data_IF_070199859739
#
_entry.id   IF_070199859739
#
_cell.length_a   1.000
_cell.length_b   1.000
_cell.length_c   1.000
_cell.angle_alpha   90.00
_cell.angle_beta   90.00
_cell.angle_gamma   90.00
#
_symmetry.space_group_name_H-M   'P 1'
#
loop_
_entity.id
_entity.type
_entity.pdbx_description
1 polymer ?
#
# COMPACT_ATOMS: atom_id res chain seq x y z
N UNK A 1 -15.82 23.01 -15.31
CA UNK A 1 -15.73 21.12 -15.33
C UNK A 1 -13.68 21.59 -13.74
N UNK A 2 -13.56 20.43 -13.60
CA UNK A 2 -12.04 20.43 -13.03
C UNK A 2 -11.65 19.10 -12.69
N UNK A 3 -10.67 18.65 -13.26
CA UNK A 3 -9.49 17.10 -13.04
C UNK A 3 -8.36 17.61 -12.06
N UNK A 4 -8.17 16.86 -11.64
CA UNK A 4 -7.11 16.27 -10.83
C UNK A 4 -6.07 15.39 -10.88
N UNK A 5 -4.90 15.65 -11.11
CA UNK A 5 -4.08 14.86 -11.66
C UNK A 5 -2.49 15.21 -11.74
N UNK A 6 -1.73 14.63 -12.30
CA UNK A 6 0.12 15.29 -12.45
C UNK A 6 0.26 15.93 -13.52
N UNK A 7 0.43 16.93 -13.90
CA UNK A 7 0.63 17.50 -14.90
C UNK A 7 2.39 17.90 -15.30
N UNK A 8 2.55 17.39 -16.60
CA UNK A 8 4.18 17.75 -16.76
C UNK A 8 3.87 18.59 -17.61
N UNK A 9 4.24 20.19 -18.05
CA UNK A 9 3.77 21.32 -19.30
C UNK A 9 5.75 21.12 -19.72
N UNK A 10 5.46 20.27 -21.44
CA UNK A 10 7.14 20.12 -21.99
C UNK A 10 6.96 21.19 -23.25
N UNK A 11 7.76 21.85 -23.02
CA UNK A 11 7.70 23.13 -24.33
C UNK A 11 8.69 22.27 -25.48
N UNK A 12 8.23 22.32 -26.50
CA UNK A 12 8.79 22.00 -27.56
C UNK A 12 9.70 22.88 -28.13
N UNK A 13 10.08 24.10 -28.04
CA UNK A 13 11.03 24.66 -28.23
C UNK A 13 12.36 24.51 -27.37
N UNK A 14 12.39 24.40 -26.18
CA UNK A 14 13.45 23.79 -25.30
C UNK A 14 14.54 23.10 -25.68
N UNK A 15 14.36 22.47 -26.80
CA UNK A 15 15.23 21.54 -27.19
C UNK A 15 16.40 22.03 -27.87
N UNK A 16 15.68 22.42 -28.83
CA UNK A 16 16.21 23.65 -29.88
C UNK A 16 17.14 24.37 -29.26
N UNK A 17 16.89 24.57 -28.18
CA UNK A 17 18.13 25.96 -27.32
C UNK A 17 18.52 25.40 -26.45
N UNK A 18 19.04 24.06 -26.71
CA UNK A 18 20.20 23.01 -25.76
C UNK A 18 19.74 22.87 -24.22
N UNK A 19 18.34 22.75 -24.08
CA UNK A 19 17.67 22.97 -22.40
C UNK A 19 16.38 21.47 -22.75
N UNK A 20 17.61 20.60 -21.76
CA UNK A 20 16.56 19.53 -21.75
C UNK A 20 15.71 19.64 -20.39
N UNK A 21 14.07 19.79 -20.62
CA UNK A 21 13.29 19.95 -18.94
C UNK A 21 13.15 18.68 -19.13
N UNK A 22 14.00 17.99 -17.50
CA UNK A 22 13.34 17.13 -17.01
C UNK A 22 12.67 16.77 -15.97
N UNK A 23 11.42 17.67 -16.41
CA UNK A 23 10.42 18.28 -15.43
C UNK A 23 9.75 16.95 -14.60
N UNK A 24 9.66 16.89 -13.37
CA UNK A 24 9.03 15.63 -12.59
C UNK A 24 7.68 16.14 -12.79
N UNK A 25 6.41 15.08 -12.89
CA UNK A 25 4.88 15.92 -13.46
C UNK A 25 4.62 15.94 -12.21
N UNK A 26 3.90 17.48 -11.57
CA UNK A 26 3.95 18.70 -10.62
C UNK A 26 1.89 17.68 -10.76
N UNK A 27 1.67 17.52 -9.41
CA UNK A 27 0.30 17.98 -8.60
C UNK A 27 -0.71 19.11 -9.22
N UNK A 28 -1.08 18.72 -10.34
CA UNK A 28 -2.56 20.56 -10.47
C UNK A 28 -3.91 20.31 -10.53
N UNK A 29 -4.91 20.96 -10.54
CA UNK A 29 -5.69 21.41 -11.01
C UNK A 29 -6.02 21.74 -12.36
N UNK A 30 -6.78 21.00 -13.41
CA UNK A 30 -6.78 22.00 -14.40
C UNK A 30 -8.76 22.02 -14.36
N UNK A 31 -8.94 23.31 -14.98
CA UNK A 31 -10.38 23.73 -15.25
C UNK A 31 -10.31 24.56 -16.64
N UNK A 32 -11.46 24.03 -16.91
CA UNK A 32 -11.93 24.50 -18.40
C UNK A 32 -13.20 25.86 -17.66
N UNK A 33 -12.95 26.53 -18.14
CA UNK A 33 -13.77 28.10 -17.96
C UNK A 33 -13.95 29.13 -18.89
N UNK A 34 -15.31 29.29 -19.32
CA UNK A 34 -15.75 30.17 -20.64
C UNK A 34 -15.34 32.00 -20.01
N UNK A 35 -14.97 32.23 -20.78
CA UNK A 35 -14.60 33.80 -20.33
C UNK A 35 -15.91 34.62 -20.74
N UNK A 36 -16.95 35.69 -20.65
CA UNK A 36 -17.93 36.69 -20.75
C UNK A 36 -16.92 37.69 -20.38
N UNK A 37 -17.22 38.61 -22.13
CA UNK A 37 -15.94 39.97 -22.00
C UNK A 37 -16.29 41.15 -21.43
N UNK A 38 -16.12 40.88 -19.94
CA UNK A 38 -16.63 42.18 -19.16
C UNK A 38 -16.06 43.33 -19.64
N UNK A 39 -16.55 44.14 -20.29
CA UNK A 39 -16.08 45.76 -20.38
C UNK A 39 -16.74 46.76 -21.59
N UNK A 40 -17.97 46.77 -21.81
CA UNK A 40 -19.08 47.99 -22.25
C UNK A 40 -20.70 47.69 -21.98
N UNK A 41 -21.20 49.07 -21.11
CA UNK A 41 -22.55 48.62 -21.34
C UNK A 41 -22.90 48.99 -22.50
N UNK A 42 -23.80 47.68 -23.24
CA UNK A 42 -24.57 47.78 -24.41
C UNK A 42 -25.73 47.68 -24.31
N UNK A 43 -26.36 48.92 -25.49
CA UNK A 43 -27.88 48.99 -25.46
C UNK A 43 -28.29 47.38 -26.08
N UNK A 44 -29.73 47.86 -26.36
CA UNK A 44 -30.63 46.32 -27.18
C UNK A 44 -30.11 46.35 -28.61
N UNK A 45 -29.89 45.06 -29.10
CA UNK A 45 -29.76 44.84 -30.02
C UNK A 45 -28.33 44.10 -30.93
N UNK A 46 -27.42 43.19 -30.32
CA UNK A 46 -26.25 43.11 -30.89
C UNK A 46 -25.98 41.43 -30.26
N UNK A 47 -25.81 40.77 -31.44
CA UNK A 47 -25.71 39.43 -31.03
C UNK A 47 -23.95 38.90 -30.42
N UNK A 48 -24.58 38.17 -29.57
CA UNK A 48 -22.99 37.29 -28.46
C UNK A 48 -21.95 37.71 -28.90
N UNK A 49 -20.81 38.41 -28.55
CA UNK A 49 -19.50 38.17 -28.73
C UNK A 49 -18.60 37.03 -28.70
N UNK A 50 -18.02 36.27 -29.22
CA UNK A 50 -17.18 34.96 -29.12
C UNK A 50 -16.65 34.40 -27.89
N UNK A 51 -17.01 33.49 -27.17
CA UNK A 51 -16.97 32.79 -25.95
C UNK A 51 -15.48 32.37 -26.36
N UNK A 52 -14.76 32.93 -25.28
CA UNK A 52 -13.48 32.37 -25.18
C UNK A 52 -13.50 31.06 -24.16
N UNK A 53 -12.96 30.46 -24.57
CA UNK A 53 -13.17 29.10 -23.71
C UNK A 53 -11.10 28.84 -23.32
N UNK A 54 -11.48 28.73 -22.24
CA UNK A 54 -9.54 28.44 -21.71
C UNK A 54 -9.06 27.50 -20.88
N UNK A 55 -8.16 26.96 -21.23
CA UNK A 55 -7.48 25.71 -19.84
C UNK A 55 -7.00 26.50 -19.05
N UNK A 56 -7.17 26.03 -18.08
CA UNK A 56 -6.08 26.83 -16.62
C UNK A 56 -5.74 25.56 -15.69
N UNK A 57 -4.55 25.80 -15.76
CA UNK A 57 -3.97 24.64 -14.96
C UNK A 57 -3.48 25.47 -13.66
N UNK A 58 -3.48 25.16 -12.44
CA UNK A 58 -3.06 25.77 -11.65
C UNK A 58 -2.47 24.68 -11.03
N UNK A 59 -1.08 24.90 -9.69
CA UNK A 59 -0.41 24.10 -9.00
C UNK A 59 -0.02 24.72 -7.47
N UNK A 60 0.35 24.02 -6.91
CA UNK A 60 0.55 24.02 -5.25
C UNK A 60 1.49 25.42 -5.23
N UNK A 61 2.28 25.88 -6.49
CA UNK A 61 3.18 26.39 -6.03
C UNK A 61 2.78 27.65 -6.95
N UNK A 62 1.93 27.76 -7.74
CA UNK A 62 1.47 28.74 -8.62
C UNK A 62 -0.09 28.63 -8.79
N UNK A 63 -0.56 28.99 -7.58
CA UNK A 63 -2.31 29.81 -7.55
C UNK A 63 -2.75 30.18 -8.62
N UNK A 64 -1.98 31.65 -8.81
CA UNK A 64 -2.64 32.18 -10.47
C UNK A 64 -2.27 31.21 -11.20
N UNK A 65 -2.04 30.49 -11.86
CA UNK A 65 -1.82 29.21 -12.84
C UNK A 65 -1.93 30.17 -13.80
N UNK A 66 -1.50 28.45 -15.22
CA UNK A 66 -1.10 28.85 -16.94
C UNK A 66 -2.14 28.65 -17.39
N UNK A 67 -2.69 30.19 -18.38
CA UNK A 67 -3.56 29.82 -19.10
C UNK A 67 -3.56 29.51 -20.49
N UNK A 68 -4.17 28.73 -21.00
CA UNK A 68 -4.10 28.12 -22.85
C UNK A 68 -5.26 28.65 -23.04
N UNK A 69 -5.28 29.24 -23.93
CA UNK A 69 -6.55 29.34 -25.41
C UNK A 69 -6.71 27.78 -25.82
N UNK A 70 -8.17 27.45 -26.17
CA UNK A 70 -8.39 26.44 -26.53
C UNK A 70 -8.97 26.51 -28.10
N UNK A 71 -9.70 27.20 -28.26
CA UNK A 71 -10.24 27.25 -29.60
C UNK A 71 -9.10 27.50 -30.85
N UNK A 72 -9.28 26.80 -31.53
CA UNK A 72 -8.33 25.99 -32.79
C UNK A 72 -6.93 25.91 -32.52
N UNK A 73 -6.39 25.69 -31.37
CA UNK A 73 -5.46 25.42 -30.82
C UNK A 73 -4.84 24.46 -30.18
N UNK A 74 -5.50 23.34 -30.29
CA UNK A 74 -4.83 21.84 -30.01
C UNK A 74 -4.54 21.44 -31.44
N UNK A 75 -2.95 21.05 -31.68
CA UNK A 75 -2.67 20.27 -32.81
C UNK A 75 -3.11 18.61 -32.60
N UNK A 76 -3.14 17.78 -31.38
CA UNK A 76 -3.03 16.97 -31.55
C UNK A 76 -3.97 16.19 -30.19
N UNK A 77 -4.61 15.39 -30.21
CA UNK A 77 -4.63 14.25 -28.84
C UNK A 77 -4.50 13.02 -28.96
N UNK A 78 -3.41 12.85 -27.64
CA UNK A 78 -2.39 11.54 -27.97
C UNK A 78 -3.44 10.76 -26.78
N UNK A 79 -4.45 9.80 -27.05
CA UNK A 79 -4.87 8.82 -26.00
C UNK A 79 -4.83 7.70 -25.90
N UNK A 80 -3.67 7.31 -25.82
CA UNK A 80 -3.64 5.58 -26.04
C UNK A 80 -3.70 4.72 -24.23
N UNK A 81 -3.41 5.31 -23.41
CA UNK A 81 -3.46 5.16 -22.43
C UNK A 81 -4.06 5.86 -21.42
N UNK A 82 -5.73 6.72 -21.70
CA UNK A 82 -6.61 7.00 -21.27
C UNK A 82 -6.91 5.96 -19.70
N UNK A 83 -7.19 4.63 -20.12
CA UNK A 83 -8.10 3.79 -19.57
C UNK A 83 -7.24 3.65 -18.06
N UNK A 84 -5.43 3.84 -18.29
CA UNK A 84 -4.52 3.75 -17.49
C UNK A 84 -4.19 5.25 -16.81
N UNK A 85 -5.34 6.41 -17.02
CA UNK A 85 -5.40 7.84 -16.59
C UNK A 85 -4.25 8.40 -17.35
N UNK A 86 -3.89 8.45 -18.55
CA UNK A 86 -2.56 8.84 -18.97
C UNK A 86 -2.97 9.09 -20.02
N UNK A 87 -2.81 10.77 -20.19
CA UNK A 87 -3.49 11.53 -22.13
C UNK A 87 -2.29 12.61 -22.11
N UNK A 88 -2.16 12.99 -23.33
CA UNK A 88 -0.95 14.41 -23.88
C UNK A 88 -2.26 15.08 -24.59
N UNK A 89 -2.29 16.42 -24.02
CA UNK A 89 -2.67 17.57 -25.34
C UNK A 89 -1.90 18.27 -26.13
N UNK A 90 -1.54 17.93 -27.08
CA UNK A 90 -0.75 19.33 -27.88
C UNK A 90 -1.04 20.83 -28.14
N UNK A 91 -0.76 21.69 -27.70
CA UNK A 91 -0.72 22.73 -28.15
C UNK A 91 0.13 23.51 -29.79
N UNK A 92 -0.61 24.42 -30.54
CA UNK A 92 -0.35 25.16 -31.10
C UNK A 92 0.82 26.33 -30.57
N UNK A 93 0.10 26.90 -30.02
CA UNK A 93 0.57 28.39 -29.38
C UNK A 93 -0.05 28.38 -28.09
N UNK A 94 1.32 29.02 -26.82
CA UNK A 94 2.48 28.35 -27.24
C UNK A 94 2.52 26.83 -27.60
N UNK A 95 4.06 26.11 -28.14
CA UNK A 95 4.03 24.74 -28.87
C UNK A 95 4.55 23.57 -27.65
N UNK A 96 3.39 23.63 -26.72
CA UNK A 96 3.55 22.96 -25.53
C UNK A 96 3.05 21.13 -25.42
N UNK A 97 3.18 20.47 -24.95
CA UNK A 97 2.82 19.15 -24.61
C UNK A 97 2.51 19.36 -23.05
N UNK A 98 1.16 19.41 -23.24
CA UNK A 98 0.46 18.82 -21.73
C UNK A 98 0.40 17.62 -21.14
N UNK A 99 1.22 16.77 -20.54
CA UNK A 99 1.30 15.71 -19.93
C UNK A 99 0.24 15.02 -18.84
N UNK A 100 -0.67 14.63 -18.95
CA UNK A 100 -1.69 14.19 -17.83
C UNK A 100 -1.05 12.16 -17.54
N UNK A 101 -1.25 12.44 -16.37
CA UNK A 101 -0.98 11.09 -16.04
C UNK A 101 -1.85 10.94 -14.28
N UNK A 102 -1.50 10.12 -13.48
CA UNK A 102 -2.63 9.72 -12.73
C UNK A 102 -3.87 10.38 -12.32
N UNK A 103 -4.01 10.59 -13.20
CA UNK A 103 -6.31 11.11 -12.88
C UNK A 103 -6.99 9.45 -13.14
N UNK A 104 -8.11 9.96 -12.31
CA UNK A 104 -9.30 8.90 -12.87
C UNK A 104 -9.27 8.16 -14.03
N UNK A 105 -9.67 7.61 -14.47
CA UNK A 105 -10.09 7.61 -16.07
C UNK A 105 -11.48 7.62 -16.60
N UNK A 106 -12.84 8.01 -15.79
CA UNK A 106 -13.58 7.93 -16.25
C UNK A 106 -13.97 10.17 -16.16
N UNK A 107 -12.92 10.32 -15.06
CA UNK A 107 -13.04 11.85 -15.00
C UNK A 107 -12.05 12.53 -16.27
N UNK A 108 -10.98 11.31 -16.33
CA UNK A 108 -9.90 12.19 -17.46
C UNK A 108 -10.89 12.03 -19.22
N UNK A 109 -11.59 10.98 -19.40
CA UNK A 109 -12.57 10.66 -20.98
C UNK A 109 -13.30 11.56 -20.48
N UNK A 110 -14.12 12.08 -19.49
CA UNK A 110 -15.39 13.09 -19.91
C UNK A 110 -14.90 14.30 -19.79
N UNK A 111 -13.72 14.69 -19.22
CA UNK A 111 -12.27 16.37 -20.00
C UNK A 111 -11.96 16.46 -20.91
N UNK A 112 -11.53 14.85 -21.35
CA UNK A 112 -10.78 15.02 -22.89
C UNK A 112 -12.08 15.16 -23.77
N UNK A 113 -13.21 14.99 -23.56
CA UNK A 113 -14.86 14.72 -23.68
C UNK A 113 -15.19 16.67 -24.40
N UNK A 114 -14.97 17.07 -23.13
CA UNK A 114 -14.80 18.54 -23.04
C UNK A 114 -14.14 19.52 -23.55
N UNK A 115 -12.67 18.77 -23.51
CA UNK A 115 -11.70 19.40 -24.88
C UNK A 115 -11.87 19.50 -25.82
N UNK A 116 -12.09 18.42 -26.13
CA UNK A 116 -12.74 18.39 -28.34
C UNK A 116 -14.07 19.13 -28.37
N UNK A 117 -14.49 19.18 -27.42
CA UNK A 117 -16.19 20.27 -27.73
C UNK A 117 -15.54 21.83 -27.55
N UNK A 118 -14.36 22.36 -26.79
CA UNK A 118 -13.85 23.51 -26.57
C UNK A 118 -13.37 23.97 -27.86
N UNK A 119 -12.03 22.98 -27.78
CA UNK A 119 -11.49 23.23 -29.45
C UNK A 119 -12.52 23.75 -30.60
N UNK A 120 -13.29 22.57 -31.05
CA UNK A 120 -14.23 23.13 -31.79
C UNK A 120 -15.07 24.27 -31.53
N UNK A 121 -15.14 24.85 -30.65
CA UNK A 121 -16.42 26.14 -30.69
C UNK A 121 -17.40 25.61 -30.30
N UNK A 122 -17.83 24.31 -29.99
CA UNK A 122 -19.09 24.10 -29.29
C UNK A 122 -19.16 24.37 -27.89
N UNK A 123 -20.45 25.03 -27.08
CA UNK A 123 -20.77 25.25 -26.03
C UNK A 123 -20.86 24.06 -25.34
N UNK A 124 -20.34 24.63 -23.95
CA UNK A 124 -20.05 23.16 -23.21
C UNK A 124 -21.24 23.32 -22.11
N UNK A 125 -22.43 22.27 -22.24
CA UNK A 125 -23.71 22.28 -21.37
C UNK A 125 -23.50 21.30 -20.01
N UNK A 126 -22.02 21.18 -20.02
CA UNK A 126 -21.60 20.74 -18.44
C UNK A 126 -21.66 21.80 -17.60
N UNK A 127 -21.60 21.72 -16.32
CA UNK A 127 -21.55 23.01 -15.01
C UNK A 127 -19.85 23.28 -15.24
N UNK A 128 -20.11 24.49 -16.02
CA UNK A 128 -18.87 25.41 -16.07
C UNK A 128 -18.36 26.06 -14.83
N UNK A 129 -17.13 26.05 -14.14
CA UNK A 129 -17.11 26.65 -13.32
C UNK A 129 -16.31 27.74 -13.20
N UNK A 130 -16.82 28.68 -12.28
CA UNK A 130 -16.87 30.02 -12.53
C UNK A 130 -15.21 30.65 -12.01
N UNK A 131 -14.27 31.84 -12.43
CA UNK A 131 -13.71 31.84 -12.26
C UNK A 131 -13.30 32.44 -10.41
N UNK A 132 -12.84 31.15 -9.76
CA UNK A 132 -12.39 31.39 -7.98
C UNK A 132 -11.15 30.90 -7.96
N UNK A 133 -10.63 31.14 -7.23
CA UNK A 133 -9.20 30.63 -7.27
C UNK A 133 -9.27 29.51 -6.43
N UNK A 134 -8.60 28.31 -6.80
CA UNK A 134 -8.54 27.00 -6.44
C UNK A 134 -8.29 27.08 -4.80
N UNK A 135 -9.02 26.90 -3.72
CA UNK A 135 -8.94 26.95 -2.34
C UNK A 135 -7.70 25.84 -2.14
N UNK A 136 -7.24 25.77 -1.01
CA UNK A 136 -5.80 25.10 -0.60
C UNK A 136 -6.66 23.21 -0.36
N UNK A 137 -8.21 23.16 -0.13
CA UNK A 137 -8.86 22.47 0.12
C UNK A 137 -9.16 21.18 -1.02
N UNK A 138 -9.36 21.82 -2.39
CA UNK A 138 -9.38 21.38 -3.65
C UNK A 138 -8.06 20.55 -3.89
N UNK A 139 -6.67 20.92 -3.50
CA UNK A 139 -5.62 20.01 -3.73
C UNK A 139 -5.60 19.31 -2.63
N UNK A 140 -6.79 18.15 -2.50
CA UNK A 140 -6.46 16.80 -1.75
C UNK A 140 -5.40 16.36 -1.73
N UNK A 141 -4.24 16.57 -0.63
CA UNK A 141 -3.25 15.56 -0.52
C UNK A 141 -3.79 14.14 -0.20
N UNK A 142 -3.45 13.28 -1.73
CA UNK A 142 -4.22 12.12 -1.14
C UNK A 142 -3.63 11.57 0.39
N UNK A 143 -4.67 11.40 1.11
CA UNK A 143 -3.81 11.13 2.55
C UNK A 143 -3.52 9.48 2.30
N UNK A 144 -2.02 10.04 2.51
CA UNK A 144 -1.20 8.08 2.34
C UNK A 144 -1.22 7.62 3.95
N UNK A 145 -1.66 8.57 4.57
CA UNK A 145 -1.64 7.90 6.06
C UNK A 145 -3.17 8.38 6.57
N UNK A 146 -3.77 7.37 6.97
CA UNK A 146 -5.21 7.35 8.31
C UNK A 146 -4.91 7.36 9.44
N UNK A 147 -5.45 7.46 10.81
CA UNK A 147 -5.09 7.05 12.04
C UNK A 147 -6.55 7.62 12.23
N UNK A 148 -7.35 6.54 12.83
CA UNK A 148 -8.19 6.33 13.31
C UNK A 148 -7.90 5.54 14.92
N UNK A 149 -7.95 6.17 16.47
CA UNK A 149 -8.07 5.66 17.38
C UNK A 149 -8.92 5.96 18.52
N UNK A 150 -9.97 6.18 17.65
CA UNK A 150 -11.62 5.91 18.41
C UNK A 150 -12.45 5.63 17.44
N UNK A 151 -13.67 5.21 18.14
CA UNK A 151 -14.76 4.75 17.52
C UNK A 151 -15.40 5.94 17.18
N UNK A 152 -15.38 6.92 17.37
CA UNK A 152 -15.77 8.39 17.40
C UNK A 152 -15.36 8.70 15.66
N UNK A 153 -14.30 7.98 15.75
CA UNK A 153 -13.30 9.25 14.52
C UNK A 153 -13.56 8.11 13.26
N UNK A 154 -13.90 6.59 13.89
CA UNK A 154 -14.34 5.68 12.23
C UNK A 154 -15.36 6.36 11.27
N UNK A 155 -15.32 6.38 10.07
CA UNK A 155 -15.63 6.42 9.32
C UNK A 155 -16.77 5.56 8.94
N UNK A 156 -18.21 5.99 9.26
CA UNK A 156 -19.48 5.33 9.54
C UNK A 156 -19.58 4.95 7.62
N UNK A 157 -20.12 6.24 7.03
CA UNK A 157 -20.85 6.85 6.26
C UNK A 157 -19.63 7.11 4.55
N UNK A 158 -18.43 6.92 5.08
CA UNK A 158 -17.42 7.65 3.98
C UNK A 158 -16.65 6.68 3.70
N UNK A 159 -16.03 5.95 2.25
CA UNK A 159 -15.57 5.55 1.62
C UNK A 159 -13.65 5.88 2.18
N UNK A 160 -12.82 4.67 2.61
CA UNK A 160 -11.19 4.90 2.97
C UNK A 160 -10.54 5.27 1.31
N UNK A 161 -9.74 6.83 1.58
CA UNK A 161 -9.18 7.09 0.52
C UNK A 161 -8.16 6.10 -0.49
N UNK A 162 -8.35 5.89 -1.77
CA UNK A 162 -8.00 4.71 -1.73
C UNK A 162 -6.48 4.89 -2.32
N UNK A 163 -5.70 6.29 -2.32
CA UNK A 163 -4.76 6.38 -2.19
C UNK A 163 -3.98 5.79 -0.63
N UNK A 164 -4.36 5.93 -0.08
CA UNK A 164 -3.99 4.82 1.58
C UNK A 164 -2.77 3.72 1.29
N UNK A 165 -1.53 4.46 1.58
CA UNK A 165 -0.33 3.42 2.06
C UNK A 165 -0.31 3.38 3.49
N UNK A 166 -1.10 3.40 4.25
CA UNK A 166 -0.71 3.57 6.02
C UNK A 166 -2.33 3.85 6.18
N UNK A 167 -2.58 2.89 6.98
CA UNK A 167 -3.99 2.98 7.81
C UNK A 167 -3.82 2.44 9.60
N UNK A 168 -3.81 2.94 9.90
CA UNK A 168 -3.98 2.79 11.26
C UNK A 168 -5.54 2.59 12.11
N UNK A 169 -5.80 2.30 12.64
CA UNK A 169 -7.64 2.01 13.05
C UNK A 169 -7.41 1.06 14.20
N UNK A 170 -6.94 1.31 15.50
CA UNK A 170 -6.65 1.46 16.70
C UNK A 170 -7.95 1.74 17.81
N UNK A 171 -8.12 0.41 19.16
CA UNK A 171 -8.96 1.18 19.99
C UNK A 171 -10.09 1.92 19.59
N UNK A 172 -11.03 0.84 18.36
CA UNK A 172 -11.83 1.37 17.51
C UNK A 172 -12.93 -0.03 18.43
N UNK A 173 -12.92 -0.72 18.90
CA UNK A 173 -13.55 -2.00 19.12
C UNK A 173 -14.23 -2.69 18.08
N UNK A 174 -13.12 -2.65 17.16
CA UNK A 174 -13.66 -3.70 15.94
C UNK A 174 -14.28 -5.17 16.33
N UNK A 175 -15.13 -5.92 15.81
CA UNK A 175 -14.77 -7.33 15.90
C UNK A 175 -14.90 -8.12 14.94
N UNK A 176 -14.72 -7.68 13.71
CA UNK A 176 -14.24 -7.56 12.11
C UNK A 176 -13.47 -6.67 11.84
N UNK A 177 -13.04 -6.96 10.64
CA UNK A 177 -12.27 -6.42 9.76
C UNK A 177 -13.16 -5.67 8.73
N UNK A 178 -13.37 -4.11 8.35
CA UNK A 178 -14.20 -2.98 7.80
C UNK A 178 -13.48 -4.07 6.18
N UNK A 179 -14.71 -4.50 5.24
CA UNK A 179 -14.36 -5.13 3.72
C UNK A 179 -13.48 -3.61 3.10
N UNK A 180 -13.95 -2.72 3.15
CA UNK A 180 -13.82 -1.48 2.65
C UNK A 180 -12.52 -1.15 2.71
N UNK A 181 -11.56 -1.60 4.00
CA UNK A 181 -10.14 -1.71 4.62
C UNK A 181 -9.62 -2.79 3.27
N UNK A 182 -9.78 -3.41 3.17
CA UNK A 182 -9.31 -4.71 1.87
C UNK A 182 -9.29 -4.53 0.47
N UNK A 183 -9.87 -3.30 0.47
CA UNK A 183 -10.02 -2.82 -0.94
C UNK A 183 -8.92 -1.94 -1.42
N UNK A 184 -8.43 -1.58 -0.46
CA UNK A 184 -6.94 -0.35 -0.27
C UNK A 184 -5.79 -0.97 -1.19
N UNK A 185 -5.66 -1.24 -2.47
CA UNK A 185 -4.40 -1.71 -3.32
C UNK A 185 -3.11 -1.54 -3.00
N UNK A 186 -2.99 0.43 -2.06
CA UNK A 186 -1.80 0.90 -1.98
C UNK A 186 -1.73 0.73 -1.10
N UNK A 187 -2.08 0.26 0.01
CA UNK A 187 -1.49 -0.27 1.80
C UNK A 187 -0.56 -0.64 1.74
N UNK A 188 0.64 -0.35 2.70
CA UNK A 188 1.42 -1.05 3.43
C UNK A 188 1.84 -1.28 4.08
N UNK A 189 1.01 -1.08 5.24
CA UNK A 189 1.18 -0.74 6.83
C UNK A 189 -0.46 -1.03 6.96
N UNK A 190 -0.64 -1.74 7.33
CA UNK A 190 -2.33 -1.81 8.47
C UNK A 190 -2.20 -1.95 9.60
N UNK A 191 -2.47 -1.55 10.66
CA UNK A 191 -2.54 -1.55 11.87
C UNK A 191 -4.05 -1.28 12.54
N UNK A 192 -4.49 -2.73 12.99
CA UNK A 192 -5.76 -3.16 13.82
C UNK A 192 -5.13 -3.19 15.24
N UNK A 193 -4.36 -2.93 15.58
CA UNK A 193 -3.99 -3.10 17.13
C UNK A 193 -4.92 -2.69 18.35
N UNK A 194 -5.59 -3.59 19.16
CA UNK A 194 -6.03 -2.98 20.30
C UNK A 194 -7.18 -2.36 19.73
N UNK A 195 -8.16 -3.59 19.17
CA UNK A 195 -9.18 -4.44 18.55
C UNK A 195 -10.41 -5.65 19.67
N UNK A 196 -10.92 -6.15 18.76
CA UNK A 196 -11.59 -7.10 19.47
C UNK A 196 -11.80 -8.37 18.25
N UNK A 197 -11.04 -8.26 17.16
CA UNK A 197 -11.01 -8.93 15.81
C UNK A 197 -10.65 -10.37 16.20
N UNK A 198 -11.78 -11.51 16.26
CA UNK A 198 -11.42 -12.55 16.48
C UNK A 198 -10.49 -13.62 14.98
N UNK A 199 -11.28 -12.86 13.96
CA UNK A 199 -11.12 -13.85 12.79
C UNK A 199 -10.71 -13.00 11.90
N UNK A 200 -9.41 -13.90 10.89
CA UNK A 200 -9.36 -12.43 9.60
C UNK A 200 -10.12 -13.45 8.34
N UNK A 201 -10.89 -12.17 7.65
CA UNK A 201 -11.45 -12.41 6.54
C UNK A 201 -10.72 -13.23 5.49
N UNK A 202 -10.94 -14.51 4.58
CA UNK A 202 -10.20 -14.98 3.43
C UNK A 202 -9.47 -13.30 2.47
N UNK A 203 -9.92 -12.24 2.32
CA UNK A 203 -9.41 -10.98 1.66
C UNK A 203 -8.72 -10.39 2.15
N UNK A 204 -8.70 -10.65 3.47
CA UNK A 204 -7.00 -9.88 4.06
C UNK A 204 -5.86 -10.04 2.81
N UNK A 205 -5.67 -11.33 1.97
CA UNK A 205 -4.93 -11.34 1.00
C UNK A 205 -4.56 -10.39 -0.40
N UNK A 206 -5.75 -10.12 -0.47
CA UNK A 206 -5.95 -8.95 -1.37
C UNK A 206 -5.33 -7.73 -1.57
N UNK A 207 -4.67 -7.62 -0.13
CA UNK A 207 -3.46 -5.95 -0.34
C UNK A 207 -2.30 -6.66 -0.89
N UNK A 208 -2.30 -6.65 -1.64
CA UNK A 208 -1.05 -6.86 -3.12
C UNK A 208 0.17 -6.24 -2.21
N UNK A 209 0.21 -5.39 -1.69
CA UNK A 209 1.47 -3.93 -1.51
C UNK A 209 1.85 -4.10 0.38
N UNK A 210 0.91 -4.65 0.78
CA UNK A 210 1.04 -4.95 2.39
C UNK A 210 2.10 -5.62 2.69
N UNK A 211 2.81 -4.87 3.39
CA UNK A 211 4.63 -5.09 3.94
C UNK A 211 4.22 -5.27 5.85
N UNK A 212 3.41 -4.55 6.02
CA UNK A 212 3.58 -4.34 7.69
C UNK A 212 2.23 -4.60 8.40
N UNK A 213 1.87 -5.84 9.36
CA UNK A 213 0.13 -6.04 9.70
C UNK A 213 0.64 -6.25 11.01
N UNK A 214 -0.19 -5.07 11.74
CA UNK A 214 -0.09 -5.19 13.17
C UNK A 214 -1.65 -5.72 13.47
N UNK A 215 -1.82 -6.68 14.82
CA UNK A 215 -3.20 -7.05 15.23
C UNK A 215 -2.52 -7.65 16.56
N UNK A 216 -1.58 -6.89 17.14
CA UNK A 216 -1.39 -7.15 18.47
C UNK A 216 -2.86 -6.37 18.91
N UNK A 217 -2.87 -7.13 20.47
CA UNK A 217 -4.12 -6.72 21.70
C UNK A 217 -5.31 -7.31 21.07
N UNK A 218 -5.40 -7.99 20.40
CA UNK A 218 -7.07 -8.74 19.68
C UNK A 218 -7.22 -10.09 20.36
N UNK A 219 -8.34 -10.42 19.62
CA UNK A 219 -9.20 -11.78 20.28
C UNK A 219 -8.70 -13.41 19.24
N UNK A 220 -7.94 -13.25 18.27
CA UNK A 220 -7.65 -14.30 17.86
C UNK A 220 -7.09 -15.27 17.88
N UNK A 221 -8.23 -16.23 18.07
CA UNK A 221 -8.43 -17.78 18.45
C UNK A 221 -7.58 -18.82 17.40
N UNK A 222 -6.99 -18.29 16.51
CA UNK A 222 -6.00 -19.09 15.25
C UNK A 222 -5.47 -18.56 14.20
N UNK A 223 -4.22 -18.77 13.73
CA UNK A 223 -3.23 -17.74 12.59
C UNK A 223 -4.64 -18.41 11.24
N UNK A 224 -5.03 -17.10 10.35
CA UNK A 224 -5.52 -17.21 9.17
C UNK A 224 -4.23 -17.71 7.99
N UNK A 225 -4.62 -19.69 7.36
CA UNK A 225 -4.28 -19.73 6.07
C UNK A 225 -4.10 -18.70 4.75
N UNK A 226 -5.43 -17.59 5.33
CA UNK A 226 -5.29 -16.86 3.66
C UNK A 226 -4.25 -16.01 3.65
N UNK A 227 -3.46 -15.45 4.89
CA UNK A 227 -2.60 -14.73 4.72
C UNK A 227 -1.21 -15.68 4.02
N UNK A 228 -1.20 -16.62 4.01
CA UNK A 228 -0.24 -17.67 3.70
C UNK A 228 -0.58 -18.39 2.05
N UNK A 229 -1.86 -17.99 1.92
CA UNK A 229 -1.83 -18.78 0.34
C UNK A 229 -2.53 -17.41 -0.60
N UNK A 230 -1.94 -16.29 -0.25
CA UNK A 230 -2.03 -15.08 -1.27
C UNK A 230 -0.51 -14.86 -1.61
N UNK A 231 -0.95 -13.23 -2.29
CA UNK A 231 0.20 -12.12 -2.56
C UNK A 231 1.40 -11.58 -1.28
N UNK A 232 1.23 -11.99 0.05
CA UNK A 232 1.31 -11.87 0.73
C UNK A 232 2.63 -12.33 1.57
N UNK A 233 2.46 -13.90 0.76
CA UNK A 233 4.20 -14.54 1.07
C UNK A 233 5.28 -13.74 0.47
N UNK A 234 5.17 -13.25 -0.94
CA UNK A 234 6.03 -12.35 -1.22
C UNK A 234 6.63 -10.62 -0.65
N UNK A 235 5.31 -10.27 -0.17
CA UNK A 235 5.79 -8.62 0.56
C UNK A 235 5.61 -8.44 1.73
N UNK A 236 4.89 -9.24 2.84
CA UNK A 236 4.64 -9.37 4.32
C UNK A 236 5.88 -9.32 4.52
N UNK A 237 6.60 -8.29 4.92
CA UNK A 237 7.93 -8.51 6.42
C UNK A 237 7.65 -8.17 7.50
N UNK A 238 7.13 -7.56 8.17
CA UNK A 238 6.81 -7.66 9.69
C UNK A 238 5.15 -7.93 10.23
N UNK A 239 4.92 -8.70 10.73
CA UNK A 239 3.61 -9.61 11.59
C UNK A 239 3.81 -9.68 13.05
N UNK A 240 2.94 -8.48 13.27
CA UNK A 240 2.90 -8.74 15.18
C UNK A 240 1.49 -8.85 15.54
N UNK A 241 1.15 -10.33 15.97
CA UNK A 241 0.00 -11.01 16.39
C UNK A 241 0.04 -11.16 18.15
N UNK A 242 0.66 -10.24 18.48
CA UNK A 242 1.48 -10.38 20.30
C UNK A 242 -0.42 -10.27 21.40
N UNK A 243 -0.25 -10.45 21.86
CA UNK A 243 -1.57 -10.36 22.93
C UNK A 243 -2.73 -10.83 22.27
N UNK A 244 -2.66 -12.17 21.86
CA UNK A 244 -4.39 -13.11 21.15
C UNK A 244 -4.09 -14.42 21.56
N UNK A 245 -4.97 -15.48 21.07
CA UNK A 245 -5.66 -16.89 21.78
C UNK A 245 -4.75 -17.38 21.12
N UNK A 246 -3.74 -17.16 20.19
CA UNK A 246 -3.22 -18.50 19.42
C UNK A 246 -2.35 -19.27 19.28
N UNK A 247 -3.36 -20.86 19.40
CA UNK A 247 -2.62 -21.92 19.56
C UNK A 247 -1.66 -22.67 19.12
N UNK A 248 -1.44 -22.31 18.06
CA UNK A 248 -0.40 -22.91 16.63
C UNK A 248 -0.77 -22.64 15.51
N UNK A 249 0.39 -22.48 15.21
CA UNK A 249 1.13 -22.00 13.64
C UNK A 249 0.33 -23.00 12.64
N UNK A 250 -0.27 -22.85 11.44
CA UNK A 250 0.01 -23.67 10.68
C UNK A 250 0.93 -24.33 9.89
N UNK A 251 1.14 -25.34 9.00
CA UNK A 251 2.99 -25.25 8.58
C UNK A 251 2.47 -24.31 7.48
N UNK A 252 1.92 -23.75 6.57
CA UNK A 252 1.74 -23.05 5.71
C UNK A 252 2.09 -21.74 6.15
N UNK A 253 2.56 -21.14 7.41
CA UNK A 253 2.74 -20.24 8.00
C UNK A 253 4.36 -19.57 7.59
N UNK A 254 5.18 -20.72 7.47
CA UNK A 254 6.28 -20.84 6.79
C UNK A 254 6.40 -20.73 5.26
N UNK A 255 5.20 -20.43 4.21
CA UNK A 255 5.31 -19.46 3.17
C UNK A 255 5.63 -18.53 3.22
N UNK A 256 5.47 -17.67 4.39
CA UNK A 256 5.55 -15.91 4.53
C UNK A 256 7.36 -15.57 4.66
N UNK A 257 7.96 -16.32 3.41
CA UNK A 257 9.76 -16.16 2.93
C UNK A 257 9.89 -14.65 3.11
N UNK A 258 9.81 -13.54 3.11
CA UNK A 258 10.03 -12.07 3.12
C UNK A 258 9.61 -11.30 4.46
N UNK A 259 9.19 -12.64 5.43
CA UNK A 259 8.97 -12.09 7.03
C UNK A 259 10.60 -12.08 7.52
N UNK A 260 10.78 -10.53 7.43
CA UNK A 260 12.16 -10.13 8.49
C UNK A 260 11.78 -9.84 10.18
N UNK A 261 10.23 -9.86 10.83
CA UNK A 261 10.13 -9.22 11.79
C UNK A 261 8.64 -10.30 12.58
N UNK A 262 9.06 -10.84 13.69
CA UNK A 262 7.96 -11.67 13.67
C UNK A 262 7.49 -11.66 15.33
N UNK A 263 6.35 -11.14 16.13
CA UNK A 263 6.05 -10.50 17.49
C UNK A 263 4.61 -12.08 17.16
N UNK A 264 4.67 -12.33 18.73
CA UNK A 264 3.86 -13.73 19.00
C UNK A 264 3.61 -14.06 20.28
N UNK A 265 4.45 -12.60 21.00
CA UNK A 265 4.12 -12.46 22.74
C UNK A 265 2.74 -12.99 23.01
N UNK A 266 2.88 -13.44 24.52
CA UNK A 266 1.34 -13.28 25.11
C UNK A 266 0.47 -14.24 24.51
N UNK A 267 0.62 -15.25 23.74
CA UNK A 267 -0.20 -16.36 22.89
C UNK A 267 -0.16 -17.38 24.03
N UNK A 268 -1.40 -18.10 23.09
CA UNK A 268 -1.10 -19.70 24.09
C UNK A 268 -0.38 -20.71 23.05
N UNK A 269 0.48 -20.35 22.39
CA UNK A 269 1.09 -21.40 21.28
C UNK A 269 1.57 -22.76 22.25
N UNK A 270 1.26 -23.50 21.58
CA UNK A 270 2.00 -25.38 22.29
C UNK A 270 3.28 -26.03 21.56
N UNK A 271 3.37 -25.33 20.01
CA UNK A 271 4.79 -25.44 19.45
C UNK A 271 4.79 -24.43 18.40
N UNK A 272 5.72 -24.40 17.76
CA UNK A 272 6.07 -23.58 16.30
C UNK A 272 5.65 -24.97 14.85
N UNK A 273 5.67 -24.36 13.90
CA UNK A 273 5.76 -25.60 12.94
C UNK A 273 6.80 -25.61 12.56
N UNK A 274 7.00 -27.55 12.42
CA UNK A 274 8.41 -28.07 11.98
C UNK A 274 9.18 -27.10 10.81
N UNK A 275 8.79 -26.68 9.90
CA UNK A 275 9.45 -26.43 8.90
C UNK A 275 9.40 -24.51 9.20
N UNK A 276 9.80 -24.14 10.57
CA UNK A 276 10.01 -22.83 10.84
C UNK A 276 11.45 -22.30 10.49
N UNK A 277 12.05 -23.09 10.23
CA UNK A 277 13.30 -23.10 8.92
C UNK A 277 13.51 -22.73 7.76
N UNK A 278 12.31 -22.72 7.02
CA UNK A 278 11.96 -22.24 5.67
C UNK A 278 12.07 -20.41 5.97
N UNK A 279 11.71 -19.52 7.03
CA UNK A 279 11.90 -18.48 7.32
C UNK A 279 13.21 -18.02 7.04
N UNK A 280 14.03 -17.96 5.94
CA UNK A 280 15.31 -17.82 6.41
C UNK A 280 15.98 -16.21 6.05
N UNK A 281 15.09 -14.96 5.89
CA UNK A 281 14.98 -14.11 5.64
C UNK A 281 14.54 -13.07 7.44
N UNK A 282 13.95 -14.33 8.40
CA UNK A 282 13.89 -13.74 9.88
C UNK A 282 14.64 -13.54 10.61
N UNK A 283 14.96 -12.22 11.17
CA UNK A 283 15.51 -11.33 11.86
C UNK A 283 15.79 -11.39 13.40
N UNK A 284 13.76 -11.14 13.84
CA UNK A 284 13.72 -10.85 14.75
C UNK A 284 12.52 -11.87 14.88
N UNK A 285 12.50 -12.43 16.07
CA UNK A 285 11.36 -13.45 16.91
C UNK A 285 11.19 -13.10 18.09
N UNK A 286 10.00 -12.37 18.31
CA UNK A 286 9.78 -12.71 19.94
C UNK A 286 8.29 -13.33 20.21
N UNK A 287 8.85 -14.53 21.21
CA UNK A 287 7.56 -15.42 21.25
C UNK A 287 7.51 -15.40 22.94
N UNK A 288 7.55 -14.81 23.60
CA UNK A 288 7.69 -14.67 24.95
C UNK A 288 6.01 -15.24 25.41
N UNK A 289 5.77 -15.31 27.00
CA UNK A 289 4.73 -16.03 27.60
C UNK A 289 3.66 -17.16 26.79
N UNK A 290 4.34 -18.04 26.04
CA UNK A 290 3.25 -18.83 25.81
C UNK A 290 3.85 -20.27 26.41
N UNK A 291 3.39 -21.08 25.60
CA UNK A 291 3.26 -22.70 26.19
C UNK A 291 4.10 -23.66 25.56
N UNK A 292 5.18 -23.02 24.70
CA UNK A 292 5.87 -23.85 24.42
C UNK A 292 7.10 -24.72 24.98
N UNK A 293 6.89 -26.23 24.36
CA UNK A 293 7.44 -27.40 25.38
C UNK A 293 8.84 -27.41 25.08
N UNK A 294 9.12 -27.30 23.54
CA UNK A 294 10.49 -27.61 22.82
C UNK A 294 10.49 -26.51 21.41
N UNK A 295 11.42 -26.41 20.66
CA UNK A 295 11.91 -25.71 19.29
C UNK A 295 11.82 -27.07 18.58
N UNK A 296 11.25 -26.96 17.31
CA UNK A 296 11.45 -27.97 16.05
C UNK A 296 12.82 -27.72 15.77
N UNK A 297 13.34 -28.72 15.39
CA UNK A 297 14.74 -29.33 14.53
C UNK A 297 15.25 -28.61 13.39
N UNK A 298 14.35 -27.87 12.63
CA UNK A 298 14.50 -27.04 11.73
C UNK A 298 14.90 -25.39 11.95
N UNK A 299 14.54 -25.11 13.90
CA UNK A 299 14.81 -23.78 13.92
C UNK A 299 16.20 -23.35 14.16
N UNK A 300 17.30 -24.33 14.27
CA UNK A 300 18.67 -24.55 14.27
C UNK A 300 18.62 -23.76 12.45
N UNK A 301 17.78 -24.03 11.88
CA UNK A 301 18.46 -23.61 10.45
C UNK A 301 18.16 -21.50 10.10
N UNK A 302 17.70 -21.27 11.45
CA UNK A 302 16.82 -19.57 11.45
C UNK A 302 18.42 -18.72 11.60
N UNK A 303 18.48 -17.60 10.88
CA UNK A 303 20.25 -16.71 11.24
C UNK A 303 19.07 -15.79 12.07
N UNK A 304 18.83 -15.63 13.11
CA UNK A 304 18.08 -14.53 14.14
C UNK A 304 18.81 -13.66 14.70
N UNK A 305 18.84 -12.41 14.63
CA UNK A 305 19.58 -11.46 15.70
C UNK A 305 19.12 -11.10 16.87
N UNK A 306 17.71 -11.29 16.96
CA UNK A 306 17.25 -10.84 18.12
C UNK A 306 15.93 -12.29 18.44
N UNK A 307 16.07 -13.03 19.75
CA UNK A 307 15.25 -14.10 20.08
C UNK A 307 14.69 -14.22 21.54
N UNK A 308 13.40 -14.27 21.64
CA UNK A 308 12.85 -13.99 22.75
C UNK A 308 11.76 -15.06 23.38
N UNK A 309 12.23 -15.67 23.79
CA UNK A 309 11.47 -17.20 24.15
C UNK A 309 10.59 -16.84 26.03
N UNK A 310 11.06 -16.12 26.64
CA UNK A 310 10.73 -15.93 28.05
C UNK A 310 9.25 -16.75 28.69
N UNK A 311 9.17 -16.59 29.50
CA UNK A 311 8.24 -17.07 30.38
C UNK A 311 7.35 -18.66 29.49
N UNK A 312 8.48 -19.20 28.35
CA UNK A 312 7.93 -20.42 27.85
C UNK A 312 7.79 -21.57 29.00
N UNK A 313 7.28 -22.70 28.58
CA UNK A 313 7.13 -23.88 29.31
C UNK A 313 8.16 -25.32 28.61
N UNK A 314 9.00 -24.78 28.84
CA UNK A 314 10.11 -25.40 27.99
C UNK A 314 10.48 -26.88 28.94
N UNK A 315 10.23 -28.19 28.41
CA UNK A 315 10.79 -29.44 29.01
C UNK A 315 12.09 -29.45 29.40
N UNK A 316 12.91 -29.39 30.70
CA UNK A 316 14.14 -30.19 30.83
C UNK A 316 14.81 -31.13 29.81
N UNK A 317 15.42 -31.72 29.13
CA UNK A 317 15.92 -33.21 27.76
C UNK A 317 15.75 -33.68 29.65
N UNK A 318 14.96 -35.05 29.33
CA UNK A 318 15.22 -36.08 30.14
C UNK A 318 16.11 -36.71 29.74
N UNK A 319 17.20 -36.48 30.14
CA UNK A 319 18.91 -37.44 30.04
C UNK A 319 18.19 -38.68 29.93
N UNK A 320 17.91 -39.14 28.80
CA UNK A 320 17.81 -40.92 28.48
C UNK A 320 19.39 -41.56 29.56
N UNK A 321 18.99 -42.38 30.05
CA UNK A 321 20.00 -42.63 31.06
C UNK A 321 20.93 -43.23 30.19
N UNK A 322 22.22 -43.22 30.23
CA UNK A 322 23.24 -43.28 28.61
C UNK A 322 23.13 -44.75 29.01
N UNK A 323 22.69 -45.16 27.82
CA UNK A 323 22.65 -46.52 27.44
C UNK A 323 23.98 -46.51 26.83
N UNK A 324 25.14 -47.23 27.87
CA UNK A 324 26.07 -47.69 27.90
C UNK A 324 25.36 -48.90 27.03
N UNK A 325 25.72 -48.81 25.36
CA UNK A 325 25.59 -50.00 24.34
C UNK A 325 27.12 -51.00 24.78
N UNK A 326 26.71 -51.56 25.96
CA UNK A 326 27.62 -52.88 25.99
C UNK A 326 27.40 -53.81 25.15
N UNK A 327 27.95 -53.29 23.55
CA UNK A 327 28.11 -54.16 22.79
C UNK A 327 29.20 -55.02 23.05
N UNK A 328 29.31 -56.55 23.38
CA UNK A 328 30.03 -57.41 23.79
C UNK A 328 31.37 -56.98 22.91
N UNK A 329 32.27 -56.59 23.50
CA UNK A 329 33.89 -56.28 22.66
C UNK A 329 33.67 -57.51 21.58
N UNK A 330 34.78 -57.02 20.42
CA UNK A 330 34.97 -58.05 19.51
C UNK A 330 35.61 -58.98 19.91
N UNK A 331 36.14 -60.46 19.73
CA UNK A 331 36.64 -61.66 19.62
C UNK A 331 38.35 -60.94 19.86
N UNK A 332 38.36 -60.03 18.90
CA UNK A 332 39.61 -59.35 18.70
C UNK A 332 40.22 -58.26 19.91
N UNK A 333 38.89 -57.69 20.23
CA UNK A 333 39.23 -56.42 21.49
C UNK A 333 39.53 -57.40 22.48
N UNK A 334 38.46 -58.31 22.90
CA UNK A 334 38.73 -59.50 24.11
C UNK A 334 39.99 -60.08 24.22
N UNK A 335 40.79 -60.25 23.37
CA UNK A 335 42.00 -61.02 23.16
C UNK A 335 43.11 -60.20 23.15
N UNK A 336 42.80 -59.00 22.89
CA UNK A 336 44.27 -57.80 23.11
C UNK A 336 43.96 -57.59 24.41
N UNK A 337 43.10 -57.60 25.12
CA UNK A 337 43.45 -57.09 26.53
C UNK A 337 43.27 -58.04 27.70
N UNK A 338 42.99 -59.21 27.23
CA UNK A 338 43.41 -60.48 27.69
C UNK A 338 45.23 -60.69 27.78
N UNK A 339 45.68 -60.31 26.42
CA UNK A 339 47.15 -59.99 27.36
C UNK A 339 47.85 -59.07 27.39
N UNK A 340 47.54 -57.97 27.77
CA UNK A 340 47.58 -56.83 28.43
C UNK A 340 47.65 -57.09 29.75
N UNK A 341 46.61 -58.02 30.28
CA UNK A 341 46.10 -58.01 31.82
C UNK A 341 46.96 -59.06 32.41
N UNK A 342 48.21 -60.20 31.51
CA UNK A 342 48.43 -61.11 31.20
C UNK A 342 50.16 -60.53 31.54
N UNK A 343 50.45 -59.46 31.46
CA UNK A 343 51.99 -59.17 31.80
C UNK A 343 52.36 -58.35 32.73
#
# INVERSE_FOLDING_TARGET
>A
MKLHCEVEVVSRQLPALGMRNRGKGVRAVLSLCQQTARGQPRARGERSGPHLTCLFISTLKDKRGTRYELKENIEQFFTKFVDEGKATVRLKEPPVDICLSKANSSSLKSFLSALRLAHRGCDIEAPLSTFAPVKTSEFEKCKTKMVITSKKDYPLSRNFPPSLEHLQTSYCGLIRIDTRMLSLRNLRKLDLSHNHIKKLPATIGDLVHLQELNLNDNHLESFSVALCQSTLQTSLRSLDLSKNKIKALPVQFCQLRELTDLKLDDNELIRFPFKMGQLTNLRFLSAARNKLPFLPSEFKNLSLEYLDLFGNTFEQPKVLPVIMLQTPLSLLESSARAILYNR
#
